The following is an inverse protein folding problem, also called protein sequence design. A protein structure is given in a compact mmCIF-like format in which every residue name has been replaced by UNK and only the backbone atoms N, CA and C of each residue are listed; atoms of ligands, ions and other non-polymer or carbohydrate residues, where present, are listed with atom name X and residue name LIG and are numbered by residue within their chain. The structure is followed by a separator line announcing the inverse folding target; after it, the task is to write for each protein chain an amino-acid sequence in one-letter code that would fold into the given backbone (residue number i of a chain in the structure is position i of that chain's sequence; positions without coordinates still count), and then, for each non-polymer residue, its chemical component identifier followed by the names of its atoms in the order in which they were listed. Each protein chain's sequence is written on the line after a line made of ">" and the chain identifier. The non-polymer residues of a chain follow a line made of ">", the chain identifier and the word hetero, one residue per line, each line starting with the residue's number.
data_IF_111021284408
#
_entry.id   IF_111021284408
#
_cell.length_a   1.000
_cell.length_b   1.000
_cell.length_c   1.000
_cell.angle_alpha   90.00
_cell.angle_beta   90.00
_cell.angle_gamma   90.00
#
_symmetry.space_group_name_H-M   'P 1'
#
loop_
_entity.id
_entity.type
_entity.pdbx_description
1 polymer ?
#
# COMPACT_ATOMS: atom_id res chain seq x y z
N UNK A 1 -4.60 -65.69 -13.18
CA UNK A 1 -2.97 -65.01 -12.87
C UNK A 1 -2.86 -63.72 -12.63
N UNK A 2 -2.73 -63.25 -11.05
CA UNK A 2 -1.95 -62.35 -10.82
C UNK A 2 -2.11 -60.76 -11.45
N UNK A 3 -2.35 -60.05 -10.35
CA UNK A 3 -2.52 -58.42 -10.15
C UNK A 3 -1.39 -57.79 -10.03
N UNK A 4 -0.83 -56.94 -10.90
CA UNK A 4 0.25 -55.88 -10.36
C UNK A 4 -0.10 -54.96 -10.13
N UNK A 5 0.47 -55.63 -8.52
CA UNK A 5 0.45 -54.21 -7.62
C UNK A 5 1.19 -53.33 -7.37
N UNK A 6 0.86 -51.82 -7.41
CA UNK A 6 1.79 -50.59 -7.40
C UNK A 6 2.34 -50.25 -5.98
N UNK A 7 3.67 -50.86 -6.07
CA UNK A 7 4.55 -50.60 -4.94
C UNK A 7 4.30 -48.80 -4.05
N UNK A 8 4.22 -48.90 -2.93
CA UNK A 8 3.96 -47.35 -2.41
C UNK A 8 5.52 -47.22 -1.36
N UNK A 9 6.34 -46.34 -2.24
CA UNK A 9 7.53 -45.69 -2.13
C UNK A 9 7.56 -45.54 -0.77
N UNK A 10 8.30 -45.94 0.28
CA UNK A 10 8.74 -45.26 1.60
C UNK A 10 9.86 -44.30 1.62
N UNK A 11 8.94 -43.08 1.25
CA UNK A 11 9.32 -41.71 1.68
C UNK A 11 9.92 -42.03 2.96
N UNK A 12 11.23 -41.86 3.30
CA UNK A 12 12.11 -40.95 4.34
C UNK A 12 12.16 -39.41 4.03
N UNK A 13 11.02 -38.71 5.11
CA UNK A 13 10.87 -38.11 5.72
C UNK A 13 12.35 -37.24 6.16
N UNK A 14 12.83 -36.02 5.49
CA UNK A 14 14.06 -35.66 5.81
C UNK A 14 13.75 -34.41 7.02
N UNK A 15 14.48 -34.60 8.33
CA UNK A 15 14.62 -33.83 9.07
C UNK A 15 13.42 -32.46 8.80
N UNK A 16 14.10 -31.78 7.82
CA UNK A 16 13.93 -30.38 7.54
C UNK A 16 11.77 -30.53 7.17
N UNK A 17 11.92 -31.85 6.70
CA UNK A 17 10.20 -32.06 6.11
C UNK A 17 9.21 -31.70 7.45
N UNK A 18 9.67 -32.21 8.42
CA UNK A 18 9.35 -32.19 9.97
C UNK A 18 9.47 -30.90 10.16
N UNK A 19 10.72 -29.81 10.56
CA UNK A 19 10.34 -28.88 10.95
C UNK A 19 9.40 -27.87 10.43
N UNK A 20 9.35 -28.05 8.83
CA UNK A 20 8.16 -27.40 8.30
C UNK A 20 6.90 -27.73 8.53
N UNK A 21 6.65 -29.11 8.60
CA UNK A 21 5.41 -29.43 9.40
C UNK A 21 5.40 -28.60 10.50
N UNK A 22 6.57 -28.63 10.94
CA UNK A 22 5.76 -27.98 12.63
C UNK A 22 5.40 -26.41 12.36
N UNK A 23 6.04 -26.07 11.69
CA UNK A 23 5.77 -24.82 11.38
C UNK A 23 4.38 -24.39 10.45
N UNK A 24 4.32 -25.04 9.95
CA UNK A 24 2.96 -25.06 9.00
C UNK A 24 1.96 -24.90 10.13
N UNK A 25 1.96 -26.36 10.81
CA UNK A 25 0.68 -26.66 11.95
C UNK A 25 0.27 -25.63 12.78
N UNK A 26 1.29 -24.71 12.93
CA UNK A 26 1.33 -23.16 14.30
C UNK A 26 0.28 -22.25 13.06
N UNK A 27 0.35 -21.99 12.05
CA UNK A 27 -0.81 -21.16 11.27
C UNK A 27 -2.30 -21.98 10.84
N UNK A 28 -2.80 -23.07 11.37
CA UNK A 28 -3.66 -23.36 10.39
C UNK A 28 -4.72 -23.40 11.44
N UNK A 29 -4.87 -23.18 13.07
CA UNK A 29 -5.62 -22.97 14.22
C UNK A 29 -5.99 -21.86 14.52
N UNK A 30 -5.98 -20.77 13.34
CA UNK A 30 -7.39 -19.42 13.29
C UNK A 30 -8.62 -19.40 12.24
N UNK A 31 -9.25 -19.73 12.19
CA UNK A 31 -10.50 -20.27 11.75
C UNK A 31 -11.39 -20.12 12.66
N UNK A 32 -11.97 -18.86 13.30
CA UNK A 32 -13.45 -18.65 13.79
C UNK A 32 -13.22 -17.33 14.78
N UNK A 33 -13.03 -16.28 13.87
CA UNK A 33 -13.17 -14.67 14.49
C UNK A 33 -14.34 -14.56 14.33
N UNK A 34 -15.50 -14.36 15.57
CA UNK A 34 -16.83 -13.27 15.57
C UNK A 34 -16.57 -12.55 16.58
N UNK A 35 -16.96 -11.37 16.04
CA UNK A 35 -16.77 -9.84 16.40
C UNK A 35 -16.94 -9.51 17.61
N UNK A 36 -15.87 -8.75 18.56
CA UNK A 36 -16.54 -7.60 19.29
C UNK A 36 -14.95 -6.98 20.05
N UNK A 37 -14.77 -6.06 19.94
CA UNK A 37 -13.65 -5.26 20.27
C UNK A 37 -13.21 -5.32 21.47
N UNK A 38 -11.74 -5.24 21.66
CA UNK A 38 -10.84 -5.75 22.48
C UNK A 38 -9.33 -5.39 22.09
N UNK A 39 -8.32 -4.72 22.24
CA UNK A 39 -7.16 -4.79 22.14
C UNK A 39 -6.49 -5.91 22.86
N UNK A 40 -5.97 -6.82 22.04
CA UNK A 40 -5.61 -7.95 22.71
C UNK A 40 -4.03 -7.88 23.12
N UNK A 41 -3.27 -7.36 24.25
CA UNK A 41 -2.39 -8.05 24.74
C UNK A 41 -1.86 -9.33 24.91
N UNK A 42 -0.38 -9.02 24.17
CA UNK A 42 -0.32 -10.98 23.97
C UNK A 42 1.09 -10.87 25.24
N UNK A 43 0.39 -11.39 26.75
CA UNK A 43 0.71 -11.86 27.86
C UNK A 43 1.68 -12.99 27.27
N UNK A 44 2.81 -13.37 27.31
CA UNK A 44 3.32 -14.77 27.21
C UNK A 44 3.26 -15.54 28.45
N UNK A 45 2.86 -16.36 28.52
CA UNK A 45 2.61 -17.20 30.14
C UNK A 45 4.30 -18.13 30.31
N UNK A 46 4.88 -17.62 31.51
CA UNK A 46 5.89 -18.03 31.62
C UNK A 46 5.57 -19.75 31.77
N UNK A 47 6.36 -20.51 31.30
CA UNK A 47 5.84 -22.17 31.76
C UNK A 47 6.68 -22.71 32.95
N UNK A 48 6.52 -22.80 33.87
CA UNK A 48 7.17 -23.99 34.78
C UNK A 48 6.83 -25.40 34.37
N UNK A 49 7.96 -26.13 34.37
CA UNK A 49 7.11 -28.01 34.44
C UNK A 49 7.31 -28.32 35.85
N UNK A 50 6.11 -28.68 36.44
CA UNK A 50 5.74 -29.67 37.35
C UNK A 50 5.81 -30.93 36.77
N UNK A 51 6.35 -32.12 36.72
CA UNK A 51 6.46 -33.55 36.89
C UNK A 51 6.44 -34.48 38.47
N UNK A 52 5.72 -34.83 38.79
CA UNK A 52 5.52 -35.38 39.73
C UNK A 52 5.78 -37.17 39.26
N UNK A 53 6.40 -37.89 39.86
CA UNK A 53 6.15 -39.24 39.56
C UNK A 53 7.27 -39.98 40.86
N UNK A 54 6.98 -40.44 41.96
CA UNK A 54 7.50 -41.44 43.15
C UNK A 54 7.17 -42.59 42.30
N UNK A 55 8.42 -43.45 43.05
CA UNK A 55 8.71 -44.26 44.31
C UNK A 55 10.42 -44.40 44.42
N UNK A 56 11.22 -44.47 45.69
CA UNK A 56 11.71 -45.51 45.90
C UNK A 56 13.26 -45.31 46.53
N UNK A 57 13.35 -46.25 47.86
CA UNK A 57 14.17 -46.32 49.05
C UNK A 57 15.68 -46.82 47.95
N UNK A 58 16.85 -46.33 48.49
CA UNK A 58 18.16 -46.88 49.75
C UNK A 58 18.86 -45.76 50.18
N UNK A 59 18.77 -46.33 51.24
CA UNK A 59 19.79 -45.86 52.25
C UNK A 59 21.30 -45.72 52.10
N UNK A 60 21.59 -44.74 53.09
CA UNK A 60 23.43 -44.74 52.78
C UNK A 60 23.60 -43.54 53.53
N UNK A 61 24.34 -43.58 54.45
CA UNK A 61 25.31 -42.95 55.61
C UNK A 61 26.45 -42.29 54.96
N UNK A 62 26.44 -40.75 54.68
CA UNK A 62 28.19 -40.47 54.99
C UNK A 62 28.23 -39.13 55.38
N UNK A 63 27.87 -39.14 56.65
CA UNK A 63 28.10 -38.03 57.01
C UNK A 63 30.14 -37.14 56.76
N UNK A 64 30.40 -36.57 55.79
CA UNK A 64 31.84 -35.77 55.99
C UNK A 64 31.56 -34.43 54.94
N UNK A 65 32.31 -33.07 55.95
CA UNK A 65 32.74 -32.39 55.81
C UNK A 65 32.25 -31.15 54.29
N UNK A 66 31.46 -30.32 54.70
CA UNK A 66 31.22 -28.84 54.69
C UNK A 66 32.63 -28.20 54.19
N UNK A 67 33.31 -28.29 52.86
CA UNK A 67 34.43 -27.19 52.88
C UNK A 67 33.93 -26.15 51.76
N UNK A 68 33.49 -25.26 51.70
CA UNK A 68 33.29 -23.91 51.19
C UNK A 68 34.13 -23.37 50.14
N UNK A 69 33.76 -24.16 48.93
CA UNK A 69 34.24 -23.55 47.73
C UNK A 69 32.80 -23.39 46.69
N UNK A 70 31.96 -22.70 46.27
CA UNK A 70 31.29 -22.60 45.56
C UNK A 70 30.71 -20.57 45.43
N UNK A 71 31.12 -19.96 46.24
CA UNK A 71 30.93 -18.73 45.99
C UNK A 71 31.27 -18.00 45.05
N UNK A 72 32.45 -18.31 44.35
CA UNK A 72 32.56 -17.15 43.22
C UNK A 72 32.04 -17.85 42.44
N UNK A 73 31.39 -19.39 41.37
CA UNK A 73 31.01 -19.31 40.42
C UNK A 73 29.72 -19.03 40.11
N UNK A 74 28.69 -18.79 41.37
CA UNK A 74 27.62 -18.03 40.98
C UNK A 74 27.83 -16.48 40.85
N UNK A 75 28.60 -15.60 41.71
CA UNK A 75 29.12 -14.18 41.11
C UNK A 75 29.20 -14.57 39.77
N UNK A 76 29.91 -14.45 39.14
CA UNK A 76 30.45 -14.15 38.00
C UNK A 76 29.33 -14.33 36.76
N UNK A 77 28.52 -15.77 37.56
CA UNK A 77 27.56 -15.79 36.33
C UNK A 77 26.47 -14.61 36.52
N UNK A 78 26.52 -14.16 37.77
CA UNK A 78 24.74 -13.03 37.83
C UNK A 78 25.64 -11.80 37.47
N UNK A 79 26.47 -11.39 37.41
CA UNK A 79 27.45 -10.56 36.62
C UNK A 79 27.12 -10.34 35.17
N UNK A 80 27.32 -11.75 34.33
CA UNK A 80 27.35 -12.17 33.10
C UNK A 80 25.93 -12.08 33.00
N UNK A 81 24.87 -12.20 33.63
CA UNK A 81 23.82 -12.64 33.33
C UNK A 81 22.90 -10.91 33.04
N UNK A 82 23.56 -10.37 34.00
CA UNK A 82 23.42 -8.70 34.49
C UNK A 82 24.07 -7.83 33.13
N UNK A 83 25.30 -7.89 33.11
CA UNK A 83 26.02 -7.50 31.66
C UNK A 83 24.87 -7.74 30.36
N UNK A 84 24.62 -8.96 30.03
CA UNK A 84 23.82 -9.47 29.24
C UNK A 84 22.09 -8.51 28.99
N UNK A 85 21.53 -8.17 30.30
CA UNK A 85 20.42 -7.57 30.31
C UNK A 85 20.24 -6.73 29.98
N UNK A 86 21.66 -5.79 30.54
CA UNK A 86 22.14 -3.93 29.73
C UNK A 86 22.00 -4.20 28.46
N UNK A 87 22.84 -5.16 27.76
CA UNK A 87 22.92 -5.07 26.17
C UNK A 87 21.50 -4.69 25.91
N UNK A 88 20.83 -6.28 26.40
CA UNK A 88 19.22 -5.45 25.64
C UNK A 88 18.66 -4.74 25.67
N UNK A 89 18.22 -3.97 26.91
CA UNK A 89 17.93 -2.95 27.12
C UNK A 89 18.89 -1.80 26.08
N UNK A 90 20.06 -2.15 25.87
CA UNK A 90 20.68 -0.48 25.09
C UNK A 90 20.29 -0.85 23.17
N UNK A 91 20.00 -2.50 23.13
CA UNK A 91 19.80 -2.83 21.76
C UNK A 91 17.66 -2.54 21.64
N UNK A 92 17.23 -2.67 22.76
CA UNK A 92 15.81 -1.76 22.48
C UNK A 92 15.84 -0.60 22.28
N UNK A 93 16.54 0.59 23.36
CA UNK A 93 16.43 1.37 23.38
C UNK A 93 16.90 2.23 21.46
N UNK A 94 18.20 1.51 21.18
CA UNK A 94 18.32 1.80 19.71
C UNK A 94 17.45 1.92 18.82
N UNK A 95 16.64 0.55 18.75
CA UNK A 95 15.19 0.16 18.01
C UNK A 95 14.68 1.52 18.39
N UNK A 96 14.39 1.45 19.65
CA UNK A 96 13.09 2.61 19.88
C UNK A 96 13.32 3.94 19.27
N UNK A 97 14.58 4.64 19.59
CA UNK A 97 15.17 5.94 18.72
C UNK A 97 15.27 5.96 17.38
N UNK A 98 15.50 4.45 16.61
CA UNK A 98 15.54 4.45 14.83
C UNK A 98 13.98 4.82 14.89
N UNK A 99 12.89 3.55 15.48
CA UNK A 99 11.36 4.19 15.00
C UNK A 99 11.11 5.31 15.31
N UNK A 100 11.50 5.91 16.17
CA UNK A 100 10.56 7.41 16.59
C UNK A 100 11.75 8.37 15.25
N UNK A 101 13.06 8.22 14.80
CA UNK A 101 13.55 8.97 13.48
C UNK A 101 12.41 8.68 12.53
N UNK A 102 12.26 7.69 12.43
CA UNK A 102 11.41 7.48 11.20
C UNK A 102 10.47 8.20 11.13
N UNK A 103 9.60 7.96 12.50
CA UNK A 103 7.96 8.88 12.64
C UNK A 103 8.02 10.14 12.38
N UNK A 104 9.67 10.82 12.62
CA UNK A 104 9.67 11.97 12.65
C UNK A 104 10.11 13.01 11.08
N UNK A 105 10.60 11.50 10.70
CA UNK A 105 10.90 11.68 9.10
C UNK A 105 9.76 11.21 8.23
N UNK A 106 8.38 10.27 8.91
CA UNK A 106 7.54 10.77 8.38
C UNK A 106 6.37 11.82 8.24
N UNK A 107 6.58 13.05 9.38
CA UNK A 107 6.37 13.93 9.53
C UNK A 107 6.65 14.99 8.90
N UNK A 108 7.97 15.10 9.13
CA UNK A 108 8.43 15.81 8.20
C UNK A 108 8.25 15.76 6.22
N UNK A 109 8.09 14.85 5.90
CA UNK A 109 7.63 14.15 4.72
C UNK A 109 6.00 15.09 4.55
N UNK A 110 4.72 14.92 5.44
CA UNK A 110 3.69 15.37 5.54
C UNK A 110 3.47 17.27 5.68
N UNK A 111 4.53 17.23 5.97
CA UNK A 111 4.77 18.89 6.47
C UNK A 111 5.16 19.56 5.04
N UNK A 112 5.83 19.05 3.98
CA UNK A 112 5.94 19.61 2.84
C UNK A 112 4.71 19.99 1.56
N UNK A 113 3.75 19.16 1.92
CA UNK A 113 2.51 19.28 1.26
C UNK A 113 1.23 19.35 1.80
N UNK A 114 0.68 20.22 1.84
CA UNK A 114 1.04 21.42 1.75
C UNK A 114 2.00 21.71 2.54
N UNK A 115 3.00 22.73 2.37
CA UNK A 115 3.87 23.47 2.92
C UNK A 115 3.64 24.03 4.44
N UNK A 116 4.34 23.57 5.23
CA UNK A 116 4.22 24.16 6.57
C UNK A 116 5.94 24.08 8.00
N UNK A 117 5.93 25.60 7.88
CA UNK A 117 7.30 25.87 8.26
C UNK A 117 7.18 25.22 9.50
N UNK A 118 6.50 25.39 10.70
CA UNK A 118 6.21 24.95 11.99
C UNK A 118 6.54 23.83 12.13
N UNK A 119 5.76 22.47 10.88
CA UNK A 119 5.62 21.33 11.34
C UNK A 119 7.06 20.96 10.75
N UNK A 120 7.87 21.21 9.71
CA UNK A 120 8.82 20.78 9.57
C UNK A 120 9.69 20.98 10.21
N UNK A 121 10.42 22.46 11.27
CA UNK A 121 11.43 22.48 12.20
C UNK A 121 11.09 21.70 13.85
N UNK A 122 9.54 21.41 13.60
CA UNK A 122 9.13 20.49 14.75
C UNK A 122 9.60 19.37 14.49
N UNK A 123 9.67 18.64 13.50
CA UNK A 123 10.16 17.11 12.91
C UNK A 123 11.90 17.30 13.04
N UNK A 124 12.28 18.25 12.10
CA UNK A 124 13.75 18.27 12.44
C UNK A 124 14.34 18.55 14.03
N UNK A 125 14.04 19.23 14.80
CA UNK A 125 14.47 19.34 16.56
C UNK A 125 14.14 17.81 16.80
N UNK A 126 13.24 17.25 16.49
CA UNK A 126 12.51 15.69 17.37
C UNK A 126 13.45 14.84 16.70
N UNK A 127 14.54 14.87 15.43
CA UNK A 127 15.19 14.15 14.76
C UNK A 127 16.73 14.26 15.83
N UNK A 128 16.90 15.69 15.43
CA UNK A 128 18.09 16.10 15.93
C UNK A 128 18.44 15.42 17.99
N UNK A 129 16.96 16.09 18.48
CA UNK A 129 16.63 15.07 19.80
C UNK A 129 17.25 14.10 19.77
N UNK A 130 16.49 12.95 18.98
CA UNK A 130 16.70 11.58 19.01
C UNK A 130 18.38 11.07 18.95
N UNK A 131 18.64 11.94 17.83
CA UNK A 131 20.26 11.61 17.57
C UNK A 131 21.45 12.01 18.77
N UNK A 132 20.78 13.25 19.34
CA UNK A 132 21.56 14.03 20.87
C UNK A 132 21.10 12.62 21.55
N UNK A 133 20.10 12.06 21.87
CA UNK A 133 20.22 10.93 22.80
C UNK A 133 20.58 9.58 22.22
N UNK A 134 20.99 9.21 21.42
CA UNK A 134 21.34 7.99 21.29
C UNK A 134 22.73 8.46 20.87
N UNK A 135 23.51 9.61 20.67
CA UNK A 135 24.97 9.74 20.93
C UNK A 135 25.29 10.04 22.51
N UNK A 136 24.71 10.10 23.38
CA UNK A 136 24.63 10.02 24.92
C UNK A 136 24.58 9.01 25.20
N UNK A 137 24.01 8.13 24.70
CA UNK A 137 23.89 6.26 25.27
C UNK A 137 24.90 5.87 24.56
N UNK A 138 25.39 6.16 23.35
CA UNK A 138 26.86 5.26 22.69
C UNK A 138 28.00 5.66 23.81
N UNK A 139 27.99 7.47 24.46
CA UNK A 139 29.07 7.91 25.10
C UNK A 139 28.73 6.98 26.44
N UNK A 140 27.48 6.87 26.82
CA UNK A 140 27.61 6.22 28.30
C UNK A 140 27.56 4.83 28.21
N UNK A 141 27.47 3.68 27.03
CA UNK A 141 28.05 2.54 26.91
C UNK A 141 29.13 1.99 27.10
N UNK A 142 29.99 3.42 26.35
CA UNK A 142 31.62 2.97 25.89
C UNK A 142 32.20 2.99 27.12
N UNK A 143 31.90 4.17 27.98
CA UNK A 143 32.49 4.23 29.74
C UNK A 143 31.83 3.31 30.78
N UNK A 144 31.23 2.59 30.13
CA UNK A 144 30.85 1.48 30.92
C UNK A 144 29.79 2.37 32.30
N UNK A 145 29.11 3.71 32.14
CA UNK A 145 28.45 4.63 33.05
C UNK A 145 27.11 4.03 32.82
N UNK A 146 26.58 2.81 32.30
CA UNK A 146 25.02 2.72 31.89
C UNK A 146 24.54 2.25 33.48
N UNK A 147 24.13 3.21 34.22
CA UNK A 147 23.31 3.21 35.52
C UNK A 147 21.59 2.93 34.78
N UNK A 148 21.54 1.66 34.17
CA UNK A 148 20.42 1.19 33.37
C UNK A 148 19.27 0.25 34.32
N UNK A 149 18.17 -0.19 35.07
CA UNK A 149 17.83 -0.99 35.02
C UNK A 149 16.90 -1.93 34.17
N UNK A 150 17.62 -3.10 33.37
CA UNK A 150 17.48 -3.66 32.21
C UNK A 150 15.95 -3.80 32.05
N UNK A 151 15.07 -4.46 33.21
CA UNK A 151 13.81 -4.63 32.78
C UNK A 151 12.62 -3.27 32.21
N UNK A 152 12.70 -2.13 33.15
CA UNK A 152 12.46 -0.96 33.15
C UNK A 152 12.66 -0.42 31.92
N UNK A 153 13.96 -0.06 31.44
CA UNK A 153 14.64 -0.04 29.95
C UNK A 153 14.43 -0.32 28.81
N UNK A 154 13.98 -2.06 28.70
CA UNK A 154 13.11 -2.70 27.96
C UNK A 154 12.01 -2.28 27.65
N UNK A 155 11.30 -2.43 28.85
CA UNK A 155 9.74 -1.76 28.25
C UNK A 155 9.40 -0.42 28.16
N UNK A 156 9.99 0.55 28.44
CA UNK A 156 9.82 1.69 28.23
C UNK A 156 10.11 2.13 26.61
N UNK A 157 11.51 1.62 25.93
CA UNK A 157 11.75 1.14 24.57
C UNK A 157 11.01 0.38 23.81
N UNK A 158 10.46 -0.51 24.29
CA UNK A 158 8.95 -0.67 23.65
C UNK A 158 7.89 -0.08 23.99
N UNK A 159 7.54 0.93 24.74
CA UNK A 159 6.44 1.41 24.57
C UNK A 159 6.56 3.03 23.54
N UNK A 160 7.77 3.36 23.68
CA UNK A 160 8.44 4.43 22.83
C UNK A 160 8.50 4.01 21.79
N UNK A 161 8.62 2.32 20.83
CA UNK A 161 8.53 2.04 19.91
C UNK A 161 7.42 1.50 19.67
N UNK A 162 6.65 1.11 20.11
CA UNK A 162 4.85 0.83 19.66
C UNK A 162 4.39 2.62 19.07
N UNK A 163 4.48 3.46 20.52
CA UNK A 163 4.24 4.87 19.66
C UNK A 163 4.48 5.44 18.89
N UNK A 164 5.63 5.27 18.36
CA UNK A 164 6.61 5.42 16.88
C UNK A 164 5.88 4.92 15.96
N UNK A 165 5.97 3.55 15.98
CA UNK A 165 4.67 3.19 14.99
C UNK A 165 3.37 3.75 14.97
N UNK A 166 2.60 3.95 16.04
CA UNK A 166 1.21 4.49 15.47
C UNK A 166 1.36 5.15 14.72
N UNK A 167 2.28 6.46 15.43
CA UNK A 167 2.39 7.99 14.60
C UNK A 167 2.50 7.31 12.94
N UNK A 168 3.55 6.57 12.76
CA UNK A 168 3.90 6.36 11.34
C UNK A 168 2.73 6.12 10.59
N UNK A 169 1.71 5.34 11.10
CA UNK A 169 0.24 4.73 10.44
C UNK A 169 -1.01 6.09 10.74
N UNK A 170 -0.74 6.44 11.37
CA UNK A 170 -1.55 7.98 11.89
C UNK A 170 -1.30 8.65 10.86
N UNK A 171 0.08 8.76 10.08
CA UNK A 171 0.25 9.55 9.14
C UNK A 171 0.25 9.29 7.75
N UNK A 172 0.34 7.92 7.84
CA UNK A 172 -0.12 7.12 6.10
C UNK A 172 -1.32 7.40 6.16
N UNK A 173 -2.28 6.88 7.06
CA UNK A 173 -4.30 7.35 7.19
C UNK A 173 -3.84 8.94 6.31
N UNK A 174 -3.67 9.68 7.23
CA UNK A 174 -3.89 10.63 6.78
C UNK A 174 -3.79 11.00 5.19
N UNK A 175 -2.09 10.67 4.84
CA UNK A 175 -1.85 10.37 3.02
C UNK A 175 -2.88 9.88 2.15
N UNK A 176 -3.27 8.63 3.24
CA UNK A 176 -4.26 8.01 2.11
C UNK A 176 -5.41 8.51 1.54
N UNK A 177 -6.35 9.14 2.84
CA UNK A 177 -7.53 9.99 2.72
C UNK A 177 -7.32 11.32 1.95
N UNK A 178 -6.00 11.69 2.26
CA UNK A 178 -5.94 13.07 1.36
C UNK A 178 -6.04 13.10 -0.30
N UNK A 179 -5.33 11.60 -0.47
CA UNK A 179 -5.09 11.16 -2.16
C UNK A 179 -6.99 11.04 -2.32
N UNK A 180 -7.40 9.97 -1.44
CA UNK A 180 -9.23 9.62 -1.99
C UNK A 180 -9.41 10.98 -2.00
N UNK A 181 -9.90 12.13 -0.91
CA UNK A 181 -10.55 13.09 -1.48
C UNK A 181 -10.02 14.02 -2.89
N UNK A 182 -8.35 14.05 -3.23
CA UNK A 182 -7.97 14.55 -4.66
C UNK A 182 -8.59 13.78 -5.69
N UNK A 183 -8.65 12.14 -5.94
CA UNK A 183 -9.18 11.24 -6.50
C UNK A 183 -10.93 11.80 -6.42
N UNK A 184 -11.44 11.83 -5.87
CA UNK A 184 -12.88 11.93 -5.62
C UNK A 184 -13.44 13.52 -6.46
N UNK A 185 -12.39 14.42 -6.01
CA UNK A 185 -12.55 16.07 -6.77
C UNK A 185 -12.12 15.77 -8.43
N UNK A 186 -11.21 14.85 -8.63
CA UNK A 186 -10.90 15.04 -10.06
C UNK A 186 -11.64 13.99 -10.70
N UNK A 187 -12.59 12.66 -10.15
CA UNK A 187 -13.86 12.25 -10.22
C UNK A 187 -14.90 12.84 -10.75
N UNK A 188 -15.16 13.56 -9.96
CA UNK A 188 -16.39 15.00 -9.96
C UNK A 188 -16.64 16.30 -11.18
N UNK A 189 -14.79 16.37 -11.04
CA UNK A 189 -14.51 17.30 -12.31
C UNK A 189 -14.94 16.37 -13.57
N UNK A 190 -14.56 15.30 -13.96
CA UNK A 190 -14.29 14.64 -15.22
C UNK A 190 -15.77 14.42 -15.33
N UNK A 191 -16.61 14.24 -14.58
CA UNK A 191 -18.05 13.91 -14.30
C UNK A 191 -18.79 14.94 -15.37
N UNK A 192 -18.54 16.21 -13.99
CA UNK A 192 -19.22 17.40 -15.00
C UNK A 192 -18.99 17.51 -16.16
N UNK A 193 -17.38 17.70 -16.95
CA UNK A 193 -16.75 17.85 -18.13
C UNK A 193 -17.32 16.83 -19.61
N UNK A 194 -18.33 15.98 -18.30
CA UNK A 194 -18.24 14.38 -19.45
C UNK A 194 -20.19 15.35 -19.56
N UNK A 195 -20.79 15.33 -18.66
CA UNK A 195 -22.44 16.08 -18.93
C UNK A 195 -22.49 17.25 -19.70
N UNK A 196 -21.34 18.41 -19.76
CA UNK A 196 -21.11 19.12 -20.36
C UNK A 196 -21.00 18.92 -21.90
N UNK A 197 -20.01 18.34 -21.95
CA UNK A 197 -19.59 17.12 -23.27
C UNK A 197 -20.76 16.95 -24.15
N UNK A 198 -20.92 16.25 -23.04
CA UNK A 198 -22.50 14.91 -24.18
C UNK A 198 -23.76 16.32 -24.10
N UNK A 199 -24.23 17.06 -23.06
CA UNK A 199 -25.14 18.16 -23.82
C UNK A 199 -24.29 19.10 -24.53
N UNK A 200 -23.72 19.60 -25.02
CA UNK A 200 -23.55 20.44 -26.25
C UNK A 200 -23.39 19.57 -27.60
N UNK A 201 -22.64 18.25 -27.49
CA UNK A 201 -23.00 16.74 -28.89
C UNK A 201 -24.34 16.66 -29.01
N UNK A 202 -25.38 16.43 -27.79
CA UNK A 202 -27.01 16.42 -28.27
C UNK A 202 -27.17 17.67 -28.75
N UNK A 203 -27.06 19.06 -28.22
CA UNK A 203 -27.68 20.43 -28.95
C UNK A 203 -26.95 20.24 -30.66
N UNK A 204 -25.85 20.18 -31.29
CA UNK A 204 -25.12 19.91 -32.18
C UNK A 204 -25.87 18.92 -32.63
N UNK A 205 -26.26 17.80 -32.47
CA UNK A 205 -27.07 16.53 -33.21
C UNK A 205 -28.52 17.40 -33.32
N UNK A 206 -29.20 18.18 -32.49
CA UNK A 206 -29.86 18.77 -32.56
C UNK A 206 -29.91 19.98 -33.85
N UNK A 207 -28.86 20.72 -33.99
CA UNK A 207 -28.78 21.52 -35.15
C UNK A 207 -28.56 20.91 -36.42
N UNK A 208 -27.73 19.77 -36.65
CA UNK A 208 -27.54 18.94 -37.22
C UNK A 208 -28.83 17.93 -37.93
N UNK A 209 -29.73 17.92 -37.22
CA UNK A 209 -31.10 17.49 -37.32
C UNK A 209 -31.92 18.31 -38.12
N UNK A 210 -32.31 19.11 -37.52
CA UNK A 210 -32.99 20.27 -38.18
C UNK A 210 -32.45 21.19 -39.19
N UNK A 211 -31.42 20.56 -39.81
CA UNK A 211 -30.85 21.03 -41.12
C UNK A 211 -31.29 19.94 -41.98
N UNK A 212 -31.77 18.65 -41.64
CA UNK A 212 -32.10 17.46 -42.40
C UNK A 212 -32.20 16.20 -41.89
N UNK A 213 -32.98 15.50 -41.67
CA UNK A 213 -32.70 13.98 -41.14
C UNK A 213 -31.52 13.28 -41.78
N UNK A 214 -30.64 13.08 -41.03
CA UNK A 214 -29.51 12.37 -41.34
C UNK A 214 -30.11 10.71 -40.78
N UNK A 215 -31.04 10.67 -39.95
CA UNK A 215 -31.47 9.39 -39.51
C UNK A 215 -32.43 8.94 -40.37
N UNK A 216 -32.18 9.23 -41.93
CA UNK A 216 -32.81 8.12 -42.98
C UNK A 216 -31.38 6.83 -43.02
N UNK A 217 -30.26 6.56 -42.02
CA UNK A 217 -29.69 5.69 -42.29
C UNK A 217 -29.39 4.99 -40.82
N UNK A 218 -30.25 5.21 -39.79
CA UNK A 218 -30.04 4.48 -38.56
C UNK A 218 -30.98 2.65 -38.81
N UNK A 219 -31.48 2.99 -39.46
CA UNK A 219 -32.35 1.40 -40.02
C UNK A 219 -31.80 0.67 -41.20
N UNK A 220 -30.54 0.79 -41.54
CA UNK A 220 -29.42 0.03 -42.27
C UNK A 220 -28.43 -0.62 -41.89
N UNK A 221 -29.07 -2.10 -41.64
CA UNK A 221 -27.73 -2.72 -41.45
C UNK A 221 -27.14 -3.62 -42.45
N UNK A 222 -25.99 -3.64 -42.02
CA UNK A 222 -24.94 -3.97 -43.24
C UNK A 222 -24.91 -5.00 -43.51
N UNK A 223 -25.70 -6.51 -42.78
CA UNK A 223 -26.10 -7.57 -43.16
C UNK A 223 -26.75 -7.88 -44.52
N UNK A 224 -27.40 -6.65 -44.73
CA UNK A 224 -28.53 -6.93 -45.48
C UNK A 224 -28.65 -5.61 -46.52
N UNK A 225 -27.39 -5.17 -47.08
CA UNK A 225 -27.61 -4.31 -48.17
C UNK A 225 -28.23 -4.55 -49.70
N UNK A 226 -29.24 -3.84 -50.31
CA UNK A 226 -29.45 -3.89 -51.36
C UNK A 226 -29.18 -2.72 -52.46
N UNK A 227 -29.85 -3.33 -53.48
CA UNK A 227 -29.68 -2.04 -54.25
C UNK A 227 -30.55 -0.87 -54.30
N UNK A 228 -31.67 -1.14 -53.40
CA UNK A 228 -32.21 0.37 -52.82
C UNK A 228 -31.49 1.09 -52.09
N UNK A 229 -30.86 0.18 -51.29
CA UNK A 229 -29.82 1.17 -50.42
C UNK A 229 -28.83 1.87 -50.81
N UNK A 230 -28.41 1.55 -51.50
CA UNK A 230 -27.02 2.36 -52.39
C UNK A 230 -27.55 3.36 -53.33
N UNK A 231 -28.79 3.29 -53.89
CA UNK A 231 -29.37 4.61 -54.55
C UNK A 231 -29.92 5.70 -53.35
N UNK A 232 -30.52 5.00 -52.17
CA UNK A 232 -30.99 6.16 -51.28
C UNK A 232 -29.37 6.80 -50.73
N UNK A 233 -28.26 6.09 -50.40
CA UNK A 233 -27.40 6.87 -50.06
C UNK A 233 -26.92 8.01 -50.70
N UNK A 234 -26.98 7.57 -52.02
CA UNK A 234 -26.18 7.68 -53.23
C UNK A 234 -26.92 9.00 -53.54
N UNK A 235 -28.11 9.09 -53.40
CA UNK A 235 -29.17 10.47 -53.82
C UNK A 235 -29.16 11.32 -52.46
N UNK A 236 -29.11 11.14 -50.67
CA UNK A 236 -28.65 11.60 -49.83
C UNK A 236 -27.18 12.15 -50.27
N UNK A 237 -26.33 11.03 -50.95
CA UNK A 237 -25.09 12.59 -50.50
C UNK A 237 -24.85 13.49 -51.61
N UNK A 238 -25.35 12.84 -52.84
CA UNK A 238 -25.67 14.41 -53.76
C UNK A 238 -26.08 15.21 -53.15
N UNK A 239 -27.48 15.29 -52.46
CA UNK A 239 -28.03 16.11 -51.95
C UNK A 239 -27.41 17.12 -50.70
N UNK A 240 -26.47 16.08 -49.87
CA UNK A 240 -25.77 16.57 -49.15
C UNK A 240 -24.70 17.74 -49.52
N UNK A 241 -23.99 17.54 -50.79
CA UNK A 241 -23.05 17.62 -51.20
C UNK A 241 -23.31 19.49 -51.64
N UNK A 242 -24.55 19.16 -52.49
CA UNK A 242 -24.89 19.94 -52.89
C UNK A 242 -25.42 21.42 -52.24
N UNK A 243 -26.29 20.65 -50.50
CA UNK A 243 -26.33 21.69 -49.93
C UNK A 243 -25.18 22.26 -48.84
N UNK A 244 -23.96 21.31 -48.96
CA UNK A 244 -22.88 22.12 -48.37
C UNK A 244 -21.89 23.42 -49.28
N UNK A 245 -22.52 22.99 -50.57
CA UNK A 245 -21.65 23.84 -51.95
C UNK A 245 -22.76 25.14 -51.36
N UNK A 246 -23.86 25.04 -51.34
CA UNK A 246 -24.88 26.49 -51.36
C UNK A 246 -24.75 27.19 -50.06
N UNK A 247 -23.91 26.38 -48.97
CA UNK A 247 -23.63 27.09 -47.53
C UNK A 247 -22.39 27.55 -47.80
N UNK A 248 -21.11 26.98 -48.29
CA UNK A 248 -19.76 27.39 -49.11
C UNK A 248 -20.61 28.98 -49.88
N UNK A 249 -20.66 28.34 -50.95
CA UNK A 249 -21.78 29.95 -51.44
C UNK A 249 -21.61 31.09 -50.62
N UNK A 250 -22.73 31.06 -49.80
CA UNK A 250 -23.37 31.86 -49.19
C UNK A 250 -22.78 32.25 -48.10
N UNK A 251 -21.58 31.63 -47.71
CA UNK A 251 -19.97 32.41 -46.97
C UNK A 251 -19.65 33.29 -47.94
N UNK A 252 -19.05 32.54 -49.08
CA UNK A 252 -18.44 33.43 -49.99
C UNK A 252 -19.13 35.02 -50.61
N UNK A 253 -20.57 34.55 -50.93
CA UNK A 253 -21.03 36.30 -51.17
C UNK A 253 -20.87 36.83 -49.70
N UNK A 254 -21.12 36.14 -48.47
CA UNK A 254 -21.32 37.16 -47.16
C UNK A 254 -19.83 37.67 -46.83
N UNK A 255 -18.61 37.07 -47.51
CA UNK A 255 -17.50 37.86 -47.36
C UNK A 255 -17.03 38.40 -48.89
N UNK A 256 -17.85 38.92 -49.24
CA UNK A 256 -17.41 39.49 -50.67
C UNK A 256 -16.15 39.12 -51.29
N UNK A 257 -16.42 37.72 -51.83
CA UNK A 257 -15.35 36.81 -52.56
C UNK A 257 -16.04 36.75 -54.29
N UNK A 258 -15.32 36.96 -54.99
CA UNK A 258 -15.89 36.91 -56.42
C UNK A 258 -15.69 35.07 -56.62
N UNK A 259 -17.14 34.73 -56.65
CA UNK A 259 -17.38 33.33 -56.96
C UNK A 259 -17.08 33.20 -58.85
N UNK A 260 -16.95 33.88 -59.37
CA UNK A 260 -16.15 33.64 -60.36
C UNK A 260 -14.98 33.16 -60.65
N UNK A 261 -14.23 34.10 -60.24
CA UNK A 261 -12.59 33.95 -60.33
C UNK A 261 -12.95 32.66 -58.84
N UNK A 262 -13.51 32.51 -58.30
CA UNK A 262 -12.86 30.81 -57.24
C UNK A 262 -13.04 29.74 -57.95
N UNK A 263 -14.62 29.59 -59.21
CA UNK A 263 -14.92 29.07 -59.89
C UNK A 263 -13.90 28.31 -60.93
N UNK A 264 -13.52 29.57 -61.13
CA UNK A 264 -12.63 29.39 -62.58
C UNK A 264 -11.14 28.69 -61.77
N UNK A 265 -10.92 28.96 -60.80
CA UNK A 265 -9.76 28.27 -60.15
C UNK A 265 -9.69 26.96 -59.53
N UNK A 266 -11.12 26.38 -58.59
CA UNK A 266 -11.23 25.18 -59.07
C UNK A 266 -11.60 24.48 -60.51
N UNK A 267 -12.08 24.73 -60.85
CA UNK A 267 -11.86 24.18 -62.98
C UNK A 267 -10.42 23.73 -62.98
N UNK A 268 -10.17 25.02 -62.92
CA UNK A 268 -8.75 24.47 -63.76
C UNK A 268 -7.54 23.57 -62.91
N UNK A 269 -7.86 23.69 -61.65
CA UNK A 269 -6.82 22.28 -61.12
C UNK A 269 -7.64 20.95 -61.14
N UNK A 270 -8.59 20.82 -61.93
CA UNK A 270 -9.13 19.72 -62.21
C UNK A 270 -8.61 19.05 -63.48
N UNK A 271 -7.87 20.12 -64.19
CA UNK A 271 -7.86 19.46 -65.27
C UNK A 271 -6.28 19.27 -65.85
N UNK A 272 -5.50 19.16 -64.78
CA UNK A 272 -4.15 18.47 -64.84
C UNK A 272 -3.78 17.09 -64.46
#
# INVERSE_FOLDING_TARGET
>A
METLKKNPSIRRKSKLARTFQKVCSLRSTSTKVSSSNGIGICMLKSQKPNLEDEDDDDDGDSVFDLKSTSSSRSGETKVRERQRAVLEAVVAKIFASTTTIKAAYAELQMAQRPYDNAAIQAADTAVVEELRALSELKRNFLRKELNLSPQVAIMLAEIQEQQSLMRTYEITIKKLESEVTEKQSQIDSLKTNFEENSAFNKSLEKKLTASGSISLFDNIQFSNLNLSHFVQILGFTLRSVRSFVKSIVKEMESASWDLDAAASAAVSITVR
#
